data_IF_194093953283
#
_entry.id   IF_194093953283
#
_cell.length_a   1.000
_cell.length_b   1.000
_cell.length_c   1.000
_cell.angle_alpha   90.00
_cell.angle_beta   90.00
_cell.angle_gamma   90.00
#
_symmetry.space_group_name_H-M   'P 1'
#
loop_
_entity.id
_entity.type
_entity.pdbx_description
1 polymer ?
#
# COMPACT_ATOMS: atom_id res chain seq x y z
N UNK A 1 -14.25 -3.63 -14.12
CA UNK A 1 -13.65 -2.39 -14.38
C UNK A 1 -12.22 -2.84 -13.12
N UNK A 2 -11.40 -2.27 -13.43
CA UNK A 2 -10.46 -3.13 -12.44
C UNK A 2 -9.59 -1.72 -11.45
N UNK A 3 -9.20 -1.64 -10.38
CA UNK A 3 -8.91 -0.62 -9.63
C UNK A 3 -7.23 -0.17 -10.04
N UNK A 4 -7.08 1.11 -10.36
CA UNK A 4 -5.83 1.47 -10.68
C UNK A 4 -4.82 1.65 -9.71
N UNK A 5 -5.66 1.88 -8.17
CA UNK A 5 -4.53 1.81 -7.25
C UNK A 5 -5.15 1.34 -5.90
N UNK A 6 -4.74 0.83 -4.31
CA UNK A 6 -5.25 0.73 -3.72
C UNK A 6 -4.31 0.73 -2.40
N UNK A 7 -4.39 1.77 -1.57
CA UNK A 7 -3.76 1.45 -0.06
C UNK A 7 -4.32 1.11 0.84
N UNK A 8 -3.49 0.02 1.89
CA UNK A 8 -4.58 -0.60 2.81
C UNK A 8 -4.54 0.75 3.89
N UNK A 9 -5.55 0.51 4.70
CA UNK A 9 -6.15 1.24 6.13
C UNK A 9 -5.60 0.46 7.12
N UNK A 10 -6.10 1.37 8.56
CA UNK A 10 -6.22 0.18 10.05
C UNK A 10 -6.80 -0.94 9.93
N UNK A 11 -8.04 -1.14 8.91
CA UNK A 11 -8.62 -2.26 9.09
C UNK A 11 -8.19 -3.02 8.15
N UNK A 12 -7.67 -3.16 7.25
CA UNK A 12 -7.25 -4.15 6.31
C UNK A 12 -5.73 -4.94 6.96
N UNK A 13 -5.01 -3.46 7.25
CA UNK A 13 -3.52 -4.41 8.29
C UNK A 13 -4.10 -4.87 9.44
N UNK A 14 -4.97 -4.87 10.29
CA UNK A 14 -5.93 -5.77 11.36
C UNK A 14 -6.25 -7.03 11.01
N UNK A 15 -6.13 -6.97 9.64
CA UNK A 15 -6.27 -8.87 9.44
C UNK A 15 -4.96 -9.79 9.57
N UNK A 16 -3.90 -8.95 9.38
CA UNK A 16 -2.97 -9.51 9.76
C UNK A 16 -1.85 -9.57 7.74
N UNK A 17 -0.68 -9.18 8.16
CA UNK A 17 -0.02 -9.33 6.71
C UNK A 17 -0.33 -10.47 6.05
N UNK A 18 -0.02 -11.66 6.23
CA UNK A 18 -0.55 -12.57 5.12
C UNK A 18 -1.61 -12.71 4.66
N UNK A 19 -2.84 -12.85 5.76
CA UNK A 19 -4.42 -12.66 5.08
C UNK A 19 -4.65 -11.73 3.71
N UNK A 20 -3.97 -10.33 4.58
CA UNK A 20 -3.89 -8.81 3.65
C UNK A 20 -3.74 -9.37 2.63
N UNK A 21 -2.47 -9.86 2.17
CA UNK A 21 -1.49 -10.08 0.85
C UNK A 21 -2.21 -10.94 -0.13
N UNK A 22 -3.04 -12.16 0.78
CA UNK A 22 -3.22 -12.85 -0.11
C UNK A 22 -4.91 -12.70 -0.48
N UNK A 23 -5.75 -12.03 -0.24
CA UNK A 23 -6.95 -11.18 -0.74
C UNK A 23 -6.51 -9.94 -1.47
N UNK A 24 -5.39 -9.57 -1.23
CA UNK A 24 -5.39 -8.12 -2.46
C UNK A 24 -4.33 -8.54 -3.27
N UNK A 25 -3.73 -10.16 -3.25
CA UNK A 25 -3.11 -10.33 -4.68
C UNK A 25 -3.65 -9.88 -5.85
N UNK A 26 -4.88 -10.30 -6.01
CA UNK A 26 -5.14 -9.46 -7.60
C UNK A 26 -5.14 -8.18 -7.75
N UNK A 27 -5.44 -7.16 -6.40
CA UNK A 27 -5.09 -5.68 -6.21
C UNK A 27 -3.56 -5.09 -7.16
N UNK A 28 -3.77 -4.00 -7.06
CA UNK A 28 -2.45 -3.11 -7.64
C UNK A 28 -2.72 -1.93 -6.08
N UNK A 29 -1.82 -2.82 -5.33
CA UNK A 29 -1.48 -2.25 -4.01
C UNK A 29 -0.57 -1.75 -3.84
N UNK A 30 -0.62 -0.38 -3.47
CA UNK A 30 0.63 0.85 -3.09
C UNK A 30 1.19 1.20 -1.92
N UNK A 31 1.97 1.11 -1.47
CA UNK A 31 2.45 1.39 0.25
C UNK A 31 3.60 1.83 0.14
N UNK A 32 4.12 2.84 -0.32
CA UNK A 32 5.79 3.20 -0.38
C UNK A 32 6.24 3.60 1.05
N UNK A 33 5.88 4.08 1.94
CA UNK A 33 6.14 3.77 3.20
C UNK A 33 5.95 2.56 4.35
N UNK A 34 5.38 1.79 3.92
CA UNK A 34 5.10 0.50 4.57
C UNK A 34 5.83 -0.20 4.40
N UNK A 35 6.07 -1.12 5.56
CA UNK A 35 7.29 -1.57 5.33
C UNK A 35 6.92 -2.89 6.38
N UNK A 36 6.39 -4.57 6.09
CA UNK A 36 5.58 -5.05 7.01
C UNK A 36 6.66 -6.64 7.32
N UNK A 37 7.85 -6.61 8.09
CA UNK A 37 8.80 -8.06 8.06
C UNK A 37 9.02 -7.16 6.61
N UNK A 38 9.31 -8.42 5.91
CA UNK A 38 10.26 -8.53 4.62
C UNK A 38 9.34 -8.11 3.63
N UNK A 39 7.81 -7.58 4.07
CA UNK A 39 7.37 -7.50 3.49
C UNK A 39 6.87 -6.04 2.54
N UNK A 40 6.77 -5.64 0.84
CA UNK A 40 7.20 -4.40 0.83
C UNK A 40 6.22 -4.19 -0.73
N UNK A 41 5.51 -3.20 -0.74
CA UNK A 41 4.70 -2.56 -1.79
C UNK A 41 5.28 -1.52 -2.52
N UNK A 42 5.06 -1.59 -4.00
CA UNK A 42 5.53 -0.33 -4.68
C UNK A 42 4.77 1.09 -3.95
N UNK A 43 5.78 1.88 -4.46
CA UNK A 43 5.04 3.41 -3.83
C UNK A 43 3.98 3.62 -4.51
N UNK A 44 4.35 4.30 -5.97
CA UNK A 44 3.19 4.18 -6.76
C UNK A 44 3.58 3.77 -8.13
N UNK A 45 2.42 3.93 -9.06
CA UNK A 45 2.53 3.63 -10.17
C UNK A 45 2.19 5.28 -11.55
N UNK A 46 1.99 4.88 -12.59
CA UNK A 46 1.32 6.05 -13.66
C UNK A 46 0.41 5.00 -14.46
N UNK A 47 -0.27 5.80 -14.59
CA UNK A 47 -1.64 5.29 -15.45
C UNK A 47 -2.38 6.19 -16.63
N UNK A 48 -2.32 5.88 -18.17
CA UNK A 48 -2.87 6.73 -19.12
C UNK A 48 -4.20 6.64 -18.78
N UNK A 49 -4.84 7.88 -18.61
CA UNK A 49 -6.32 8.25 -18.81
C UNK A 49 -6.29 9.56 -19.74
N UNK A 50 -7.47 9.48 -21.11
CA UNK A 50 -7.75 10.39 -21.65
C UNK A 50 -6.12 10.86 -22.23
N UNK A 51 -5.28 10.59 -22.66
CA UNK A 51 -4.04 10.78 -23.08
C UNK A 51 -2.87 11.71 -22.20
N UNK A 52 -3.39 11.46 -20.86
CA UNK A 52 -2.73 12.23 -19.95
C UNK A 52 -2.17 11.18 -19.00
N UNK A 53 -0.65 11.07 -17.95
CA UNK A 53 0.11 10.01 -17.61
C UNK A 53 -0.42 10.55 -16.21
N UNK A 54 -1.45 9.94 -15.50
CA UNK A 54 -1.55 9.93 -14.05
C UNK A 54 -0.45 9.38 -13.06
N UNK A 55 -0.27 9.91 -12.02
CA UNK A 55 0.67 9.28 -11.01
C UNK A 55 0.10 9.20 -9.79
N UNK A 56 0.46 7.96 -9.73
CA UNK A 56 -0.78 7.14 -8.18
C UNK A 56 0.33 7.10 -7.20
N UNK A 57 0.10 7.69 -6.14
CA UNK A 57 1.07 7.23 -5.01
C UNK A 57 0.57 6.68 -3.88
N UNK A 58 0.90 5.65 -3.15
CA UNK A 58 0.00 5.04 -1.85
C UNK A 58 1.01 5.28 -0.84
N UNK A 59 0.19 5.91 0.44
CA UNK A 59 1.02 6.54 2.03
C UNK A 59 -0.08 5.64 2.34
N UNK A 60 0.12 5.05 3.71
CA UNK A 60 -0.50 5.01 5.33
C UNK A 60 -0.44 5.32 6.27
N UNK A 61 -1.83 6.14 6.83
CA UNK A 61 -1.71 6.58 7.95
C UNK A 61 -0.47 6.24 8.77
N UNK A 62 0.30 6.89 9.53
CA UNK A 62 1.63 6.63 10.89
C UNK A 62 0.92 5.80 11.73
N UNK A 63 -0.56 6.25 12.47
CA UNK A 63 -1.37 5.60 12.98
C UNK A 63 -2.22 4.23 12.74
N UNK A 64 -1.83 3.96 11.73
CA UNK A 64 -2.75 2.78 10.85
C UNK A 64 -2.02 1.60 10.45
N UNK A 65 0.00 1.32 10.88
CA UNK A 65 0.66 0.98 11.02
C UNK A 65 1.01 -0.58 12.15
N UNK A 66 0.55 -1.35 11.11
CA UNK A 66 1.13 -2.42 13.05
C UNK A 66 2.03 -2.21 13.87
N UNK A 67 2.24 -2.52 15.08
CA UNK A 67 3.18 -1.99 15.80
C UNK A 67 4.60 -2.60 15.34
N UNK A 68 4.73 -3.31 14.43
CA UNK A 68 5.92 -4.45 13.77
C UNK A 68 6.31 -3.51 12.47
N UNK A 69 5.65 -2.41 11.86
CA UNK A 69 5.75 -2.26 11.09
C UNK A 69 6.28 -0.20 11.41
N UNK A 70 6.54 0.23 12.61
CA UNK A 70 7.06 0.76 13.15
C UNK A 70 8.39 1.16 12.76
N UNK A 71 9.18 0.24 12.35
CA UNK A 71 10.27 0.16 12.15
C UNK A 71 10.70 0.94 10.32
N UNK A 72 9.62 1.10 9.59
CA UNK A 72 10.02 1.53 7.96
C UNK A 72 9.23 3.04 8.21
N UNK A 73 8.72 3.78 9.57
CA UNK A 73 8.39 4.89 9.02
C UNK A 73 9.34 5.79 9.45
N UNK A 74 9.90 5.71 8.79
CA UNK A 74 11.42 6.90 8.99
C UNK A 74 10.93 7.92 8.05
N UNK A 75 10.48 9.01 8.31
CA UNK A 75 10.35 10.30 7.73
C UNK A 75 11.76 10.82 7.83
N UNK A 76 13.09 10.86 7.24
CA UNK A 76 13.92 11.98 7.41
C UNK A 76 13.83 12.78 5.83
#
# INVERSE_FOLDING_TARGET
MGLDGFTPGAGDLALGVETFTRITTPLNVLAGNLTCGETTWPGGRVVQRGGLNVGIVGVVGADEAPGDAAGGLRGE
#
